data_IF_382753133221
#
_entry.id   IF_382753133221
#
_cell.length_a   1.000
_cell.length_b   1.000
_cell.length_c   1.000
_cell.angle_alpha   90.00
_cell.angle_beta   90.00
_cell.angle_gamma   90.00
#
_symmetry.space_group_name_H-M   'P 1'
#
loop_
_entity.id
_entity.type
_entity.pdbx_description
1 polymer ?
#
# COMPACT_ATOMS: atom_id res chain seq x y z
N UNK A 1 15.46 -17.27 -17.28
CA UNK A 1 14.79 -16.72 -18.93
C UNK A 1 13.85 -15.60 -18.23
N UNK A 2 13.58 -14.69 -17.66
CA UNK A 2 12.58 -14.27 -17.22
C UNK A 2 11.64 -13.47 -18.87
N UNK A 3 10.46 -13.67 -19.22
CA UNK A 3 10.06 -13.24 -20.16
C UNK A 3 8.71 -12.36 -19.71
N UNK A 4 8.95 -11.42 -20.06
CA UNK A 4 8.09 -9.76 -19.61
C UNK A 4 7.06 -10.02 -21.23
N UNK A 5 5.73 -10.37 -20.74
CA UNK A 5 4.68 -10.49 -21.56
C UNK A 5 4.59 -8.61 -21.86
N UNK A 6 4.81 -8.98 -23.11
CA UNK A 6 4.90 -7.15 -23.68
C UNK A 6 3.63 -7.49 -24.39
N UNK A 7 2.59 -6.42 -24.25
CA UNK A 7 1.53 -6.64 -25.28
C UNK A 7 -0.15 -6.91 -24.82
N UNK A 8 -0.48 -5.71 -23.41
CA UNK A 8 -1.63 -5.43 -23.68
C UNK A 8 -2.21 -4.76 -25.21
N UNK A 9 -3.04 -5.36 -26.40
CA UNK A 9 -2.89 -5.28 -27.69
C UNK A 9 -3.91 -3.73 -27.30
N UNK A 10 -4.04 -2.97 -28.22
CA UNK A 10 -5.57 -2.04 -28.38
C UNK A 10 -6.81 -3.02 -28.82
N UNK A 11 -7.21 -4.42 -29.15
CA UNK A 11 -7.84 -4.75 -29.04
C UNK A 11 -8.61 -5.50 -27.48
N UNK A 12 -7.81 -5.72 -26.63
CA UNK A 12 -7.82 -6.03 -25.17
C UNK A 12 -8.41 -5.41 -25.00
N UNK A 13 -8.04 -3.86 -24.57
CA UNK A 13 -8.65 -2.71 -24.43
C UNK A 13 -10.35 -2.57 -25.07
N UNK A 14 -10.28 -2.70 -26.02
CA UNK A 14 -11.50 -2.50 -26.76
C UNK A 14 -12.32 -3.78 -26.51
N UNK A 15 -12.61 -5.10 -25.92
CA UNK A 15 -12.68 -6.03 -25.20
C UNK A 15 -13.26 -6.52 -23.76
N UNK A 16 -12.36 -5.06 -23.11
CA UNK A 16 -12.47 -4.81 -21.94
C UNK A 16 -13.79 -3.92 -21.66
N UNK A 17 -13.74 -2.81 -22.54
CA UNK A 17 -15.26 -1.80 -22.76
C UNK A 17 -15.92 -2.84 -23.27
N UNK A 18 -16.23 -3.54 -24.19
CA UNK A 18 -17.43 -4.71 -24.80
C UNK A 18 -17.46 -5.22 -23.59
N UNK A 19 -17.20 -5.97 -22.72
CA UNK A 19 -17.78 -6.45 -21.42
C UNK A 19 -18.08 -5.73 -21.03
N UNK A 20 -17.88 -4.79 -20.04
CA UNK A 20 -18.25 -3.76 -19.02
C UNK A 20 -19.49 -3.47 -19.63
N UNK A 21 -19.60 -3.17 -21.23
CA UNK A 21 -20.92 -2.53 -21.71
C UNK A 21 -22.46 -3.80 -21.78
N UNK A 22 -21.62 -4.76 -22.19
CA UNK A 22 -22.09 -6.22 -22.02
C UNK A 22 -23.13 -6.25 -20.52
N UNK A 23 -22.16 -6.73 -19.59
CA UNK A 23 -22.28 -7.38 -17.91
C UNK A 23 -23.10 -6.00 -17.53
N UNK A 24 -23.12 -4.65 -17.53
CA UNK A 24 -24.17 -3.74 -17.18
C UNK A 24 -25.41 -3.20 -18.02
N UNK A 25 -25.01 -3.49 -19.32
CA UNK A 25 -26.70 -3.05 -20.10
C UNK A 25 -27.28 -4.30 -20.05
N UNK A 26 -26.74 -5.48 -20.33
CA UNK A 26 -27.73 -6.89 -20.86
C UNK A 26 -27.83 -7.45 -19.32
N UNK A 27 -26.81 -7.35 -18.37
CA UNK A 27 -26.58 -8.58 -17.29
C UNK A 27 -27.07 -8.03 -16.49
N UNK A 28 -27.52 -6.63 -16.53
CA UNK A 28 -27.27 -5.86 -15.00
C UNK A 28 -26.83 -5.97 -13.70
N UNK A 29 -25.51 -6.19 -14.49
CA UNK A 29 -24.45 -5.86 -13.21
C UNK A 29 -23.81 -4.61 -12.70
N UNK A 30 -23.68 -4.45 -11.62
CA UNK A 30 -23.89 -3.05 -11.25
C UNK A 30 -22.21 -2.79 -11.88
N UNK A 31 -21.95 -1.40 -12.29
CA UNK A 31 -20.54 -0.62 -12.90
C UNK A 31 -19.56 -0.58 -11.93
N UNK A 32 -19.78 -0.58 -10.66
CA UNK A 32 -18.70 -1.07 -9.70
C UNK A 32 -18.21 -2.28 -9.11
N UNK A 33 -18.93 -3.07 -9.62
CA UNK A 33 -18.36 -4.42 -9.47
C UNK A 33 -18.09 -4.86 -10.33
N UNK A 34 -18.34 -4.55 -11.55
CA UNK A 34 -17.80 -4.50 -12.89
C UNK A 34 -16.41 -4.00 -12.89
N UNK A 35 -16.29 -2.82 -12.87
CA UNK A 35 -15.15 -1.91 -12.81
C UNK A 35 -13.78 -2.57 -11.86
N UNK A 36 -14.37 -2.77 -10.67
CA UNK A 36 -13.53 -3.40 -9.86
C UNK A 36 -13.11 -4.58 -9.98
N UNK A 37 -14.00 -5.75 -10.92
CA UNK A 37 -13.33 -6.89 -11.75
C UNK A 37 -12.38 -6.68 -12.55
N UNK A 38 -12.77 -5.43 -13.44
CA UNK A 38 -11.45 -5.15 -14.21
C UNK A 38 -10.65 -4.55 -13.62
N UNK A 39 -10.06 -3.94 -12.89
CA UNK A 39 -9.29 -3.29 -11.57
C UNK A 39 -8.44 -4.24 -11.30
N UNK A 40 -9.01 -5.43 -10.64
CA UNK A 40 -8.63 -6.69 -10.10
C UNK A 40 -7.53 -7.42 -11.60
N UNK A 41 -8.23 -7.29 -12.70
CA UNK A 41 -7.92 -8.68 -13.92
C UNK A 41 -6.27 -7.57 -14.39
N UNK A 42 -6.09 -6.22 -13.65
CA UNK A 42 -4.88 -5.82 -13.89
C UNK A 42 -3.61 -6.23 -13.71
N UNK A 43 -3.80 -6.96 -12.24
CA UNK A 43 -1.99 -7.27 -11.89
C UNK A 43 -1.76 -8.50 -12.76
N UNK A 44 -0.37 -8.14 -13.24
CA UNK A 44 0.25 -8.54 -14.15
C UNK A 44 0.76 -10.32 -13.46
N UNK A 45 1.04 -11.37 -14.36
CA UNK A 45 1.02 -12.83 -14.02
C UNK A 45 2.83 -12.98 -14.55
N UNK A 46 3.55 -13.61 -13.81
CA UNK A 46 4.50 -14.11 -14.36
C UNK A 46 4.61 -15.54 -14.39
N UNK A 47 5.03 -16.31 -15.46
CA UNK A 47 5.20 -17.52 -15.40
C UNK A 47 6.79 -17.61 -14.87
N UNK A 48 7.13 -18.42 -14.00
CA UNK A 48 8.15 -18.64 -13.23
C UNK A 48 8.84 -20.55 -14.23
N UNK A 49 9.94 -20.48 -14.69
CA UNK A 49 9.78 -21.81 -15.08
C UNK A 49 11.30 -22.31 -13.87
N UNK A 50 10.56 -23.25 -12.93
CA UNK A 50 11.43 -23.53 -12.08
C UNK A 50 11.64 -25.30 -12.42
N UNK A 51 12.88 -26.08 -12.20
CA UNK A 51 13.77 -27.32 -12.45
C UNK A 51 12.49 -28.60 -12.39
N UNK A 52 10.99 -28.36 -12.10
CA UNK A 52 10.20 -29.24 -12.30
C UNK A 52 8.54 -28.78 -12.21
N UNK A 53 8.43 -27.64 -12.21
CA UNK A 53 7.15 -27.43 -12.89
C UNK A 53 6.98 -25.94 -12.79
N UNK A 54 5.93 -25.06 -13.82
CA UNK A 54 5.79 -23.87 -14.16
C UNK A 54 4.72 -23.94 -12.94
N UNK A 55 5.19 -22.65 -12.57
CA UNK A 55 4.37 -21.85 -11.63
C UNK A 55 3.83 -20.00 -11.74
N UNK A 56 2.33 -20.28 -12.18
CA UNK A 56 1.54 -18.83 -12.70
C UNK A 56 1.48 -18.55 -11.14
N UNK A 57 2.01 -17.07 -11.04
CA UNK A 57 2.13 -16.13 -10.24
C UNK A 57 1.76 -14.58 -10.04
N UNK A 58 0.82 -13.89 -9.29
CA UNK A 58 0.62 -12.55 -9.74
C UNK A 58 2.34 -11.87 -9.45
N UNK A 59 2.77 -10.35 -10.02
CA UNK A 59 3.91 -9.80 -9.96
C UNK A 59 4.03 -9.35 -7.95
N UNK A 60 3.03 -9.02 -7.59
CA UNK A 60 3.41 -8.47 -5.91
C UNK A 60 3.40 -9.98 -4.88
N UNK A 61 2.93 -11.22 -5.49
CA UNK A 61 3.15 -12.36 -4.98
C UNK A 61 4.53 -12.72 -5.50
N UNK A 62 5.10 -12.40 -6.33
CA UNK A 62 6.30 -13.08 -6.54
C UNK A 62 7.48 -11.68 -6.14
N UNK A 63 7.33 -10.32 -6.01
CA UNK A 63 7.82 -9.31 -5.68
C UNK A 63 8.02 -9.79 -3.69
N UNK A 64 7.01 -10.41 -2.92
CA UNK A 64 6.73 -10.80 -1.87
C UNK A 64 7.65 -11.73 -1.36
N UNK A 65 8.35 -12.51 -2.39
CA UNK A 65 9.26 -14.00 -2.42
C UNK A 65 10.67 -12.85 -2.30
N UNK A 66 11.35 -11.94 -2.44
CA UNK A 66 12.04 -11.46 -2.34
C UNK A 66 11.89 -10.26 -1.68
N UNK A 67 11.05 -10.61 -0.34
CA UNK A 67 10.97 -9.57 0.63
C UNK A 67 10.38 -7.91 0.12
N UNK A 68 9.71 -7.60 -1.28
CA UNK A 68 9.19 -6.59 -1.50
C UNK A 68 7.56 -6.41 -0.83
N UNK A 69 7.90 -5.63 -0.74
CA UNK A 69 6.02 -4.89 -0.53
C UNK A 69 6.00 -3.96 -0.77
N UNK A 70 4.56 -3.80 -1.72
CA UNK A 70 4.43 -2.58 -2.41
C UNK A 70 3.09 -1.57 -2.06
N UNK A 71 3.23 -0.48 -1.49
CA UNK A 71 2.26 0.47 -0.73
C UNK A 71 2.16 1.10 -2.05
N UNK A 72 0.95 0.90 -2.95
CA UNK A 72 1.12 1.52 -4.10
C UNK A 72 -0.64 2.65 -4.09
N UNK A 73 -1.23 2.74 -3.18
CA UNK A 73 -2.45 3.40 -3.22
C UNK A 73 -2.80 4.24 -1.36
N UNK A 74 -4.03 4.54 -1.41
CA UNK A 74 -4.14 5.56 -0.26
C UNK A 74 -4.39 3.92 0.79
N UNK A 75 -4.14 4.67 1.78
CA UNK A 75 -4.02 3.83 3.18
C UNK A 75 -5.76 4.13 4.08
N UNK A 76 -5.78 2.55 3.63
CA UNK A 76 -7.14 1.95 4.38
C UNK A 76 -7.09 1.16 5.25
N UNK A 77 -7.97 0.69 6.17
CA UNK A 77 -7.90 -0.56 6.94
C UNK A 77 -7.56 -1.82 6.29
N UNK A 78 -8.36 -2.29 4.97
CA UNK A 78 -8.02 -3.12 4.35
C UNK A 78 -6.46 -3.14 3.84
N UNK A 79 -6.20 -2.31 3.11
CA UNK A 79 -4.62 -2.07 3.00
C UNK A 79 -4.15 -2.06 4.34
N UNK A 80 -3.80 -1.75 5.45
CA UNK A 80 -3.50 -1.78 6.97
C UNK A 80 -3.03 -3.35 6.96
N UNK A 81 -4.58 -4.36 7.25
CA UNK A 81 -3.92 -5.52 7.12
C UNK A 81 -3.39 -6.07 6.69
N UNK A 82 -3.38 -5.95 5.03
CA UNK A 82 -2.95 -6.59 3.90
C UNK A 82 -1.31 -6.39 4.56
N UNK A 83 -0.82 -5.49 4.41
CA UNK A 83 0.29 -4.86 4.61
C UNK A 83 1.24 -5.98 5.85
N UNK A 84 0.33 -5.30 7.47
CA UNK A 84 0.75 -5.86 8.55
C UNK A 84 0.81 -7.92 8.31
N UNK A 85 0.06 -8.40 8.16
CA UNK A 85 0.10 -9.54 7.50
C UNK A 85 0.95 -9.95 6.37
N UNK A 86 1.41 -9.56 5.61
CA UNK A 86 2.52 -9.32 4.90
C UNK A 86 3.90 -9.35 5.71
N UNK A 87 3.66 -8.22 6.14
CA UNK A 87 5.37 -8.28 7.68
C UNK A 87 5.40 -9.20 8.29
N UNK A 88 4.40 -9.38 9.07
CA UNK A 88 4.69 -10.68 9.92
C UNK A 88 4.91 -12.06 9.25
N UNK A 89 4.13 -12.18 8.03
CA UNK A 89 4.95 -13.30 7.01
C UNK A 89 6.24 -13.40 7.04
N UNK A 90 6.67 -12.20 6.47
CA UNK A 90 8.21 -12.19 5.99
C UNK A 90 8.81 -12.64 7.29
N UNK A 91 8.83 -11.76 8.93
CA UNK A 91 9.19 -12.03 9.86
C UNK A 91 9.15 -13.67 10.28
N UNK A 92 8.33 -14.40 10.01
CA UNK A 92 7.67 -15.82 10.52
C UNK A 92 8.57 -16.58 9.28
N UNK A 93 9.14 -16.30 7.89
CA UNK A 93 9.84 -16.84 7.18
C UNK A 93 11.40 -16.72 7.17
N UNK A 94 11.85 -15.26 7.54
CA UNK A 94 13.73 -15.17 7.91
C UNK A 94 13.37 -13.76 8.83
N UNK A 95 13.89 -13.62 10.29
CA UNK A 95 13.78 -12.66 10.88
C UNK A 95 15.40 -12.13 11.09
N UNK A 96 16.16 -12.60 9.76
CA UNK A 96 17.16 -11.66 10.11
C UNK A 96 17.48 -11.32 8.66
N UNK A 97 17.34 -11.16 7.53
CA UNK A 97 17.09 -10.65 6.53
C UNK A 97 15.49 -9.49 6.57
N UNK A 98 15.90 -7.83 5.69
CA UNK A 98 15.37 -6.79 6.21
C UNK A 98 14.46 -7.09 5.17
N UNK A 99 13.53 -6.71 5.13
CA UNK A 99 11.91 -6.12 4.43
C UNK A 99 11.87 -4.95 3.40
N UNK A 100 11.93 -4.53 2.36
CA UNK A 100 11.43 -3.27 1.60
C UNK A 100 10.41 -2.52 1.59
N UNK A 101 9.86 -1.78 2.19
CA UNK A 101 8.59 -1.44 1.38
C UNK A 101 8.76 -0.27 0.38
N UNK A 102 8.19 -0.33 -0.80
CA UNK A 102 8.40 0.74 -1.76
C UNK A 102 6.98 1.31 -1.78
N UNK A 103 7.02 2.36 -1.64
CA UNK A 103 5.71 3.90 -1.15
C UNK A 103 5.37 4.35 -2.74
N UNK A 104 4.05 4.66 -2.93
CA UNK A 104 3.59 5.51 -3.75
C UNK A 104 2.30 5.93 -3.23
N UNK A 105 1.84 6.81 -2.23
CA UNK A 105 0.74 6.59 -1.90
C UNK A 105 0.60 8.32 -1.32
N UNK A 106 -0.63 8.60 -1.54
CA UNK A 106 -1.14 9.67 -1.09
C UNK A 106 -1.52 10.12 0.70
N UNK A 107 -0.98 8.89 1.33
CA UNK A 107 -1.58 8.74 2.85
C UNK A 107 -2.87 8.09 2.88
N UNK A 108 -3.42 8.81 3.90
CA UNK A 108 -4.73 8.45 4.32
C UNK A 108 -5.19 7.74 5.44
N UNK A 109 -5.81 7.01 6.62
CA UNK A 109 -6.60 6.72 7.79
C UNK A 109 -5.11 6.51 8.66
N UNK A 110 -5.44 7.61 9.27
CA UNK A 110 -3.93 7.78 10.91
C UNK A 110 -3.70 6.55 11.35
N UNK A 111 -5.00 5.63 11.72
CA UNK A 111 -5.18 4.46 12.44
C UNK A 111 -4.82 3.25 11.73
N UNK A 112 -5.14 3.43 10.54
CA UNK A 112 -4.81 2.05 9.57
C UNK A 112 -2.76 2.65 9.28
N UNK A 113 -2.58 3.52 9.41
CA UNK A 113 -1.16 3.88 9.34
C UNK A 113 -0.38 3.63 10.13
N UNK A 114 -0.97 3.94 11.70
CA UNK A 114 -0.23 3.61 12.71
C UNK A 114 -0.31 2.21 12.67
N UNK A 115 -1.58 1.16 12.54
CA UNK A 115 -1.30 0.15 12.39
C UNK A 115 0.06 0.07 11.71
N UNK A 116 0.42 -0.09 10.80
CA UNK A 116 1.51 -0.43 9.82
C UNK A 116 3.07 0.16 10.68
N UNK A 117 2.58 1.11 10.86
CA UNK A 117 3.71 1.69 11.84
C UNK A 117 4.14 0.59 13.13
N UNK A 118 3.45 0.44 14.10
CA UNK A 118 3.78 -0.31 14.81
C UNK A 118 4.10 -1.92 14.63
N UNK A 119 3.60 -2.25 13.97
CA UNK A 119 4.06 -3.27 13.08
C UNK A 119 5.78 -3.57 12.38
N UNK A 120 5.68 -2.72 11.59
CA UNK A 120 7.10 -2.19 11.21
C UNK A 120 8.21 -1.89 12.34
N UNK A 121 7.83 -1.53 13.60
CA UNK A 121 8.57 -1.81 14.85
C UNK A 121 8.82 -2.76 15.58
N UNK A 122 7.76 -3.44 15.31
CA UNK A 122 7.44 -4.74 16.60
C UNK A 122 7.89 -5.86 16.02
N UNK A 123 8.21 -6.22 14.15
CA UNK A 123 9.04 -6.95 13.64
C UNK A 123 10.72 -6.84 14.09
N UNK A 124 10.90 -7.90 13.88
CA UNK A 124 12.54 -8.14 14.37
C UNK A 124 13.21 -7.60 12.63
N UNK A 125 13.05 -8.19 12.00
CA UNK A 125 13.62 -7.46 10.53
C UNK A 125 13.66 -6.40 10.42
N UNK A 126 14.63 -5.52 9.81
CA UNK A 126 14.82 -3.77 9.43
C UNK A 126 13.73 -3.92 8.25
N UNK A 127 13.03 -2.71 8.53
CA UNK A 127 11.80 -2.31 7.81
C UNK A 127 13.00 -1.38 6.54
N UNK A 128 13.41 -1.33 5.52
CA UNK A 128 13.72 -0.05 4.68
C UNK A 128 12.47 0.27 3.74
N UNK A 129 12.62 1.71 3.76
CA UNK A 129 11.36 2.09 3.32
C UNK A 129 12.38 3.26 1.48
N UNK A 130 11.42 3.25 0.49
CA UNK A 130 11.68 3.32 -0.53
C UNK A 130 10.33 4.14 -1.14
N UNK A 131 10.60 5.74 -1.34
CA UNK A 131 9.38 6.33 -2.38
C UNK A 131 9.58 6.19 -3.69
N UNK A 132 8.55 6.17 -4.33
CA UNK A 132 9.17 5.37 -5.81
C UNK A 132 8.26 6.83 -6.62
N UNK A 133 7.28 7.23 -5.96
CA UNK A 133 6.68 8.39 -6.79
C UNK A 133 5.72 9.18 -5.87
N UNK A 134 5.16 9.01 -4.66
CA UNK A 134 5.14 10.11 -3.80
C UNK A 134 4.82 9.31 -2.11
N UNK A 135 5.14 10.12 -1.31
CA UNK A 135 4.85 9.55 0.06
C UNK A 135 4.50 10.85 0.32
N UNK A 136 2.71 11.04 0.91
CA UNK A 136 2.11 12.13 1.23
C UNK A 136 1.74 11.47 2.33
N UNK A 137 1.34 12.83 3.42
CA UNK A 137 0.78 12.61 4.32
C UNK A 137 0.83 11.40 5.38
N UNK A 138 0.33 10.04 5.60
CA UNK A 138 0.72 9.16 6.09
C UNK A 138 1.54 8.28 5.74
N UNK A 139 1.73 8.39 4.22
CA UNK A 139 2.86 8.13 3.18
C UNK A 139 4.27 8.42 3.53
N UNK A 140 4.38 9.73 4.07
CA UNK A 140 5.63 10.58 4.91
C UNK A 140 5.89 9.66 6.13
N UNK A 141 4.98 9.68 6.93
CA UNK A 141 5.06 9.10 8.26
C UNK A 141 5.81 7.68 7.88
N UNK A 142 5.04 6.65 7.36
CA UNK A 142 5.55 5.60 6.87
C UNK A 142 7.13 5.35 6.02
N UNK A 143 7.33 6.34 5.77
CA UNK A 143 8.61 6.65 4.97
C UNK A 143 9.64 6.75 5.65
N UNK A 144 9.52 7.69 7.22
CA UNK A 144 10.30 8.09 7.95
C UNK A 144 10.42 6.54 8.69
N UNK A 145 9.64 5.95 9.03
CA UNK A 145 9.91 5.02 10.05
C UNK A 145 10.44 3.90 9.86
N UNK A 146 11.09 4.46 8.80
CA UNK A 146 12.03 2.98 7.80
C UNK A 146 13.60 3.04 8.56
N UNK A 147 13.87 1.46 8.99
CA UNK A 147 15.00 1.95 10.10
C UNK A 147 16.23 2.50 9.71
N UNK A 148 17.04 3.21 10.36
CA UNK A 148 17.71 3.98 9.89
C UNK A 148 19.26 3.57 9.01
N UNK A 149 19.68 4.72 8.20
CA UNK A 149 19.96 4.24 7.16
C UNK A 149 19.37 3.76 6.11
N UNK A 150 18.59 3.34 6.27
CA UNK A 150 17.19 2.34 4.94
C UNK A 150 16.22 3.05 4.39
N UNK A 151 16.23 4.56 4.38
CA UNK A 151 15.41 5.07 4.01
C UNK A 151 15.65 5.83 2.73
N UNK A 152 14.97 6.19 1.65
CA UNK A 152 15.43 6.36 0.49
C UNK A 152 14.41 6.92 -0.39
N UNK A 153 14.72 8.00 -1.47
CA UNK A 153 13.66 8.51 -2.06
C UNK A 153 14.11 8.62 -3.71
N UNK A 154 13.23 8.13 -4.77
CA UNK A 154 13.69 8.39 -6.08
C UNK A 154 14.21 9.45 -6.31
N UNK A 155 14.73 10.04 -7.42
CA UNK A 155 15.40 11.25 -7.58
C UNK A 155 14.15 12.27 -7.95
N UNK A 156 12.73 11.62 -8.76
CA UNK A 156 11.83 12.84 -8.99
C UNK A 156 10.29 12.37 -7.91
N UNK A 157 10.68 11.49 -7.04
CA UNK A 157 9.77 11.21 -6.05
C UNK A 157 9.32 12.62 -5.63
N UNK A 158 8.27 12.57 -4.54
CA UNK A 158 7.93 13.85 -3.42
C UNK A 158 7.61 13.43 -2.47
N UNK A 159 8.42 13.93 -1.12
CA UNK A 159 7.59 13.78 -0.04
C UNK A 159 6.65 15.05 0.62
N UNK A 160 5.38 14.98 0.98
CA UNK A 160 4.31 15.60 1.58
C UNK A 160 4.39 15.43 2.87
N UNK A 161 4.46 16.48 3.74
CA UNK A 161 4.15 16.56 5.33
C UNK A 161 3.04 17.43 5.60
N UNK A 162 1.75 17.38 6.47
CA UNK A 162 0.95 17.91 6.50
C UNK A 162 0.27 17.49 7.81
N UNK A 163 -0.01 18.32 8.78
CA UNK A 163 -1.27 18.14 9.80
C UNK A 163 -2.59 17.27 9.33
N UNK A 164 -2.20 16.32 10.57
CA UNK A 164 -4.23 15.77 9.70
C UNK A 164 -4.85 16.41 9.86
N UNK A 165 -6.16 15.38 9.38
CA UNK A 165 -7.56 16.47 8.77
C UNK A 165 -8.47 15.52 9.57
N UNK A 166 -9.46 16.59 10.13
CA UNK A 166 -10.39 15.82 10.88
C UNK A 166 -11.39 16.81 10.72
N UNK A 167 -12.53 16.87 11.49
CA UNK A 167 -13.90 17.21 11.38
C UNK A 167 -14.63 16.52 12.17
N UNK A 168 -15.68 17.19 12.69
CA UNK A 168 -16.93 16.46 13.76
C UNK A 168 -17.88 17.53 13.46
N UNK A 169 -19.18 16.70 13.63
CA UNK A 169 -20.76 17.22 13.11
C UNK A 169 -21.46 16.50 14.38
N UNK A 170 -22.13 17.28 15.64
CA UNK A 170 -22.76 16.41 16.54
C UNK A 170 -22.85 17.62 17.71
N UNK A 171 -23.55 17.04 19.05
CA UNK A 171 -23.54 18.02 20.34
C UNK A 171 -22.25 18.78 20.50
N UNK A 172 -21.84 19.52 21.15
CA UNK A 172 -21.12 20.04 21.61
C UNK A 172 -19.76 19.20 22.06
N UNK A 173 -19.92 18.52 23.27
CA UNK A 173 -19.75 17.55 23.65
C UNK A 173 -18.75 16.58 22.47
N UNK A 174 -19.38 15.98 21.72
CA UNK A 174 -18.76 15.12 20.83
C UNK A 174 -18.01 15.83 19.87
N UNK A 175 -17.88 16.91 19.51
CA UNK A 175 -17.08 17.86 18.80
C UNK A 175 -16.07 18.07 19.69
N UNK A 176 -16.02 18.72 20.96
CA UNK A 176 -15.14 18.37 21.92
C UNK A 176 -13.98 17.31 21.81
N UNK A 177 -14.53 16.01 22.35
CA UNK A 177 -14.08 15.36 22.21
C UNK A 177 -13.28 14.45 21.04
N UNK A 178 -13.89 14.88 19.97
CA UNK A 178 -13.36 14.55 18.67
C UNK A 178 -12.30 15.28 18.29
N UNK A 179 -12.08 16.90 18.67
CA UNK A 179 -11.37 17.89 18.79
C UNK A 179 -9.70 17.16 19.39
N UNK A 180 -10.25 17.09 20.38
CA UNK A 180 -8.91 16.72 21.42
C UNK A 180 -7.98 15.56 21.00
N UNK A 181 -8.86 14.06 20.49
CA UNK A 181 -8.32 13.23 19.61
C UNK A 181 -7.77 13.68 18.73
N UNK A 182 -7.71 14.17 17.83
CA UNK A 182 -6.68 14.96 16.53
C UNK A 182 -6.23 16.00 17.31
N UNK A 183 -6.16 16.57 18.17
CA UNK A 183 -4.64 17.28 18.29
C UNK A 183 -3.62 16.22 19.42
N UNK A 184 -4.09 15.36 20.01
CA UNK A 184 -3.34 14.32 20.46
C UNK A 184 -2.67 13.27 18.82
N UNK A 185 -3.60 12.42 18.24
CA UNK A 185 -2.84 12.33 16.62
C UNK A 185 -2.03 13.13 16.31
N UNK A 186 -2.10 14.25 16.50
CA UNK A 186 -1.69 15.32 15.59
C UNK A 186 -0.27 15.25 16.30
N UNK A 187 0.50 15.14 18.03
CA UNK A 187 1.32 14.75 19.17
C UNK A 187 1.96 14.00 18.31
N UNK A 188 1.28 12.88 18.47
CA UNK A 188 1.47 11.33 18.38
C UNK A 188 2.49 10.98 16.89
N UNK A 189 1.73 12.21 15.85
CA UNK A 189 2.41 11.75 14.38
C UNK A 189 4.10 12.53 14.26
N UNK A 190 3.76 13.87 15.39
CA UNK A 190 5.10 14.35 15.18
C UNK A 190 6.28 13.88 16.12
N UNK A 191 5.29 13.47 17.43
CA UNK A 191 6.45 13.42 17.89
C UNK A 191 7.52 11.26 17.24
N UNK A 192 6.29 11.09 16.42
CA UNK A 192 6.90 9.82 15.42
C UNK A 192 7.94 10.50 14.46
N UNK A 193 7.29 11.44 13.65
CA UNK A 193 8.59 11.99 12.99
C UNK A 193 9.54 12.46 13.45
N UNK A 194 9.29 13.34 14.06
CA UNK A 194 11.03 13.75 15.13
C UNK A 194 11.66 12.39 15.88
N UNK A 195 11.03 11.40 15.90
CA UNK A 195 12.14 10.19 16.49
C UNK A 195 12.80 9.99 15.47
N UNK A 196 12.59 9.95 14.42
CA UNK A 196 13.17 8.90 12.82
C UNK A 196 13.85 10.09 12.08
N UNK A 197 13.84 11.45 12.50
CA UNK A 197 14.13 12.34 11.92
C UNK A 197 15.78 12.75 12.03
#
# INVERSE_FOLDING_TARGET
MIILAEHITNKEMREGTEFRKYATKHMGINSTFVDHYIESSVTPYIIEERSLNMTQMDVFSRLMMDRIIFLGTGINDQVANIINAQLLFLESVDAKKDIQIYLNSPGGSVYAGLGIYDTMQYIRPDVATICTGMAASMGAVLLCAGADGKRSALKHSRVMIHQPLGGAQGQASDIEITAREIQKLKKELYDIIATHS
#
